data_IF_768449954202
#
_entry.id   IF_768449954202
#
_cell.length_a   1.000
_cell.length_b   1.000
_cell.length_c   1.000
_cell.angle_alpha   90.00
_cell.angle_beta   90.00
_cell.angle_gamma   90.00
#
_symmetry.space_group_name_H-M   'P 1'
#
loop_
_entity.id
_entity.type
_entity.pdbx_description
1 polymer ?
#
# COMPACT_ATOMS: atom_id res chain seq x y z
N UNK A 1 -5.21 3.37 13.56
CA UNK A 1 -6.01 3.12 12.37
C UNK A 1 -6.84 2.10 12.40
N UNK A 2 -7.99 1.72 12.15
CA UNK A 2 -8.48 0.10 12.16
C UNK A 2 -8.30 -0.10 10.99
N UNK A 3 -7.40 -1.34 10.58
CA UNK A 3 -7.31 -1.95 9.45
C UNK A 3 -8.50 -2.75 8.58
N UNK A 4 -9.26 -3.38 9.89
CA UNK A 4 -11.00 -3.94 9.22
C UNK A 4 -11.78 -3.41 8.40
N UNK A 5 -11.74 -2.02 8.56
CA UNK A 5 -12.57 -0.85 7.57
C UNK A 5 -12.06 -0.67 6.31
N UNK A 6 -10.32 -0.88 5.74
CA UNK A 6 -10.04 -0.48 4.67
C UNK A 6 -10.22 -2.12 3.80
N UNK A 7 -10.91 -1.51 2.42
CA UNK A 7 -11.42 -2.35 1.51
C UNK A 7 -10.23 -2.24 0.09
N UNK A 8 -9.88 -1.72 0.16
CA UNK A 8 -8.67 -1.21 -0.67
C UNK A 8 -7.22 0.10 -0.34
N UNK A 9 -6.28 -0.63 -1.23
CA UNK A 9 -5.24 0.31 -1.28
C UNK A 9 -4.89 0.83 -2.81
N UNK A 10 -4.79 2.39 -2.90
CA UNK A 10 -4.48 2.85 -4.42
C UNK A 10 -3.44 3.69 -3.97
N UNK A 11 -2.91 3.59 -5.31
CA UNK A 11 -1.75 4.81 -5.84
C UNK A 11 -2.47 5.79 -6.22
N UNK A 12 -2.09 7.46 -6.20
CA UNK A 12 -2.82 8.43 -6.74
C UNK A 12 -2.05 8.66 -8.05
N UNK A 13 -0.63 8.17 -8.60
CA UNK A 13 -0.29 8.49 -9.83
C UNK A 13 1.28 7.05 -9.80
N UNK A 14 0.83 6.31 -11.36
CA UNK A 14 1.76 5.26 -11.41
C UNK A 14 2.79 5.17 -12.22
N UNK A 15 3.05 6.94 -12.53
CA UNK A 15 4.09 7.59 -12.74
C UNK A 15 5.48 7.51 -11.75
N UNK A 16 5.05 7.22 -10.28
CA UNK A 16 5.73 7.66 -9.35
C UNK A 16 6.09 6.17 -8.74
N UNK A 17 5.60 5.00 -9.32
CA UNK A 17 6.07 3.77 -8.95
C UNK A 17 7.29 3.03 -9.78
N UNK A 18 8.54 2.91 -9.04
CA UNK A 18 9.48 2.45 -9.52
C UNK A 18 9.89 0.98 -9.71
N UNK A 19 9.56 0.60 -8.00
CA UNK A 19 9.51 -1.34 -8.76
C UNK A 19 8.39 -1.53 -8.07
N UNK A 20 7.49 -2.58 -8.52
CA UNK A 20 6.15 -3.40 -7.94
C UNK A 20 6.95 -4.58 -8.10
N UNK A 21 6.34 -5.38 -6.81
CA UNK A 21 6.69 -6.99 -6.52
C UNK A 21 5.23 -7.47 -6.13
N UNK A 22 4.83 -8.65 -6.54
CA UNK A 22 3.98 -9.38 -5.77
C UNK A 22 4.04 -10.93 -5.71
N UNK A 23 4.09 -11.11 -4.72
CA UNK A 23 4.97 -12.72 -3.73
C UNK A 23 3.53 -13.93 -3.72
N UNK A 24 3.39 -14.85 -4.10
CA UNK A 24 2.19 -15.42 -3.67
C UNK A 24 2.98 -16.75 -2.43
N UNK A 25 2.50 -16.67 -1.10
CA UNK A 25 3.42 -17.79 -0.47
C UNK A 25 2.26 -18.20 0.62
N UNK A 26 2.18 -19.87 1.14
CA UNK A 26 2.04 -20.46 2.11
C UNK A 26 0.54 -19.70 2.10
N UNK A 27 -0.93 -19.03 0.83
CA UNK A 27 -1.72 -18.98 1.28
C UNK A 27 -2.04 -17.16 1.72
N UNK A 28 -0.84 -16.64 1.43
CA UNK A 28 -0.78 -15.20 1.38
C UNK A 28 -0.48 -14.33 0.18
N UNK A 29 -0.98 -13.30 -0.03
CA UNK A 29 -0.25 -12.62 -1.12
C UNK A 29 -0.10 -11.66 -0.55
N UNK A 30 1.31 -10.92 -0.54
CA UNK A 30 1.79 -9.51 -0.11
C UNK A 30 2.60 -8.90 -1.85
N UNK A 31 2.54 -7.49 -1.27
CA UNK A 31 2.80 -6.42 -2.43
C UNK A 31 3.96 -5.74 -1.74
N UNK A 32 4.66 -5.23 -2.22
CA UNK A 32 5.91 -4.62 -2.06
C UNK A 32 6.11 -3.13 -3.48
N UNK A 33 5.75 -2.11 -2.84
CA UNK A 33 6.12 -0.84 -3.97
C UNK A 33 6.84 0.10 -3.81
N UNK A 34 7.95 0.26 -4.42
CA UNK A 34 8.88 1.36 -4.21
C UNK A 34 8.62 2.44 -5.17
N UNK A 35 8.59 3.70 -4.63
CA UNK A 35 8.68 4.39 -5.46
C UNK A 35 9.68 5.29 -5.90
N UNK A 36 9.81 6.21 -6.59
CA UNK A 36 10.70 6.96 -7.19
C UNK A 36 11.31 8.05 -6.14
N UNK A 37 10.63 8.40 -4.98
CA UNK A 37 11.34 9.19 -3.87
C UNK A 37 12.15 8.17 -2.82
N UNK A 38 11.56 7.28 -2.98
CA UNK A 38 12.78 6.34 -2.11
C UNK A 38 11.18 6.25 -1.07
N UNK A 39 10.12 6.26 -0.96
CA UNK A 39 9.28 5.85 -0.28
C UNK A 39 9.24 4.06 -0.60
N UNK A 40 8.18 3.11 0.29
CA UNK A 40 7.67 2.23 -0.11
C UNK A 40 6.30 1.93 0.77
N UNK A 41 5.90 1.05 0.38
CA UNK A 41 4.57 0.27 0.45
C UNK A 41 4.52 -1.14 0.73
N UNK A 42 4.14 -1.49 1.75
CA UNK A 42 3.98 -2.87 1.77
C UNK A 42 2.68 -3.52 2.55
N UNK A 43 2.08 -4.44 1.63
CA UNK A 43 0.69 -5.03 2.49
C UNK A 43 0.61 -6.52 2.25
N UNK A 44 0.05 -7.25 2.84
CA UNK A 44 0.04 -8.47 2.37
C UNK A 44 -1.22 -8.94 3.07
N UNK A 45 -2.31 -9.75 2.51
CA UNK A 45 -3.45 -10.32 2.82
C UNK A 45 -3.33 -11.75 2.98
N UNK A 46 -4.20 -12.49 3.93
CA UNK A 46 -4.61 -14.17 3.30
C UNK A 46 -5.81 -13.84 2.57
N UNK A 47 -5.91 -15.52 2.48
CA UNK A 47 -6.73 -16.22 1.05
C UNK A 47 -8.42 -15.74 1.86
N UNK A 48 -8.69 -15.21 3.06
CA UNK A 48 -9.93 -14.51 3.41
C UNK A 48 -9.88 -13.70 3.04
N UNK A 49 -8.99 -12.73 2.64
CA UNK A 49 -8.95 -10.81 2.21
C UNK A 49 -8.41 -10.28 3.02
N UNK A 50 -8.02 -10.76 4.55
CA UNK A 50 -7.42 -9.96 5.64
C UNK A 50 -6.26 -10.08 5.37
N UNK A 51 -6.34 -8.21 5.87
CA UNK A 51 -4.78 -7.87 5.68
C UNK A 51 -4.20 -8.03 7.00
N UNK A 52 -3.14 -9.10 7.07
CA UNK A 52 -2.00 -9.08 8.18
C UNK A 52 -0.68 -8.79 8.15
N UNK A 53 -0.42 -7.71 6.87
CA UNK A 53 0.76 -6.87 7.32
C UNK A 53 0.37 -5.92 6.42
N UNK A 54 0.88 -4.60 7.15
CA UNK A 54 0.77 -3.41 6.70
C UNK A 54 1.55 -2.14 6.97
N UNK A 55 2.54 -1.97 6.46
CA UNK A 55 3.21 -0.73 6.44
C UNK A 55 3.52 0.11 5.36
N UNK A 56 3.70 1.60 5.24
CA UNK A 56 4.43 2.55 4.78
C UNK A 56 5.35 3.34 5.71
N UNK A 57 6.12 4.05 4.42
CA UNK A 57 7.84 4.63 4.56
C UNK A 57 7.63 6.13 4.00
N UNK A 58 7.95 6.98 4.05
CA UNK A 58 8.19 8.07 3.04
C UNK A 58 7.11 8.44 1.87
N UNK A 59 5.95 8.04 2.62
CA UNK A 59 4.66 7.85 1.43
C UNK A 59 3.58 8.92 2.25
N UNK A 60 2.71 10.01 1.71
CA UNK A 60 1.79 10.66 2.34
C UNK A 60 0.36 9.40 1.73
N UNK A 61 -0.30 9.68 2.88
CA UNK A 61 -1.56 8.47 3.13
C UNK A 61 -2.75 9.60 3.19
N UNK A 62 -3.72 9.34 2.45
CA UNK A 62 -4.83 9.60 2.33
C UNK A 62 -6.48 8.95 2.41
N UNK A 63 -6.89 8.76 3.46
CA UNK A 63 -8.38 8.22 3.74
C UNK A 63 -9.32 8.61 2.79
N UNK A 64 -9.88 7.60 2.25
CA UNK A 64 -11.18 8.06 1.20
C UNK A 64 -12.21 7.26 2.11
N UNK A 65 -13.47 7.76 1.58
CA UNK A 65 -14.48 7.53 2.71
C UNK A 65 -14.26 5.98 3.95
N UNK A 66 -13.16 6.08 4.66
CA UNK A 66 -13.13 5.74 5.98
C UNK A 66 -12.42 4.28 4.92
N UNK A 67 -12.73 3.64 4.00
CA UNK A 67 -12.53 2.43 3.67
C UNK A 67 -11.34 2.05 2.29
N UNK A 68 -10.82 3.11 2.00
CA UNK A 68 -9.51 3.22 0.99
C UNK A 68 -8.61 4.19 1.48
N UNK A 69 -7.24 3.76 0.99
CA UNK A 69 -6.07 4.34 1.33
C UNK A 69 -5.65 4.38 0.32
N UNK A 70 -5.37 5.80 0.01
CA UNK A 70 -4.37 6.77 -1.33
C UNK A 70 -3.00 6.61 -0.56
N UNK A 71 -2.23 6.57 -1.58
CA UNK A 71 -1.00 6.83 -1.28
C UNK A 71 -0.21 7.51 -2.90
N UNK A 72 0.29 8.56 -2.02
CA UNK A 72 1.23 9.32 -2.87
C UNK A 72 2.64 9.66 -2.40
N UNK A 73 3.36 10.37 -3.08
CA UNK A 73 4.71 10.71 -3.02
C UNK A 73 4.70 11.46 -2.10
N UNK A 74 5.59 12.03 -1.33
CA UNK A 74 5.60 13.48 -0.60
C UNK A 74 6.54 14.27 -1.65
N UNK A 75 5.61 15.83 -1.81
CA UNK A 75 6.45 16.54 -2.66
C UNK A 75 7.37 17.15 -2.26
N UNK A 76 8.57 17.45 -2.05
CA UNK A 76 9.58 18.62 -1.62
C UNK A 76 9.02 19.49 -1.60
N UNK A 77 8.65 20.82 -0.54
CA UNK A 77 8.36 21.77 -0.30
C UNK A 77 9.43 22.70 -0.65
#
# INVERSE_FOLDING_TARGET
>A
MDLGTIKSVGIENIGDVKEHSINNQFGFVSHFVRFTNGGELEFAYNAQGQIVKFEARNLQTVVQNGERLMFRVSSKQ
#
